data_IF_698662907407
#
_entry.id   IF_698662907407
#
_cell.length_a   1.000
_cell.length_b   1.000
_cell.length_c   1.000
_cell.angle_alpha   90.00
_cell.angle_beta   90.00
_cell.angle_gamma   90.00
#
_symmetry.space_group_name_H-M   'P 1'
#
loop_
_entity.id
_entity.type
_entity.pdbx_description
1 polymer ?
#
# COMPACT_ATOMS: atom_id res chain seq x y z
N UNK A 1 3.56 -13.62 2.79
CA UNK A 1 2.82 -12.48 1.57
C UNK A 1 4.32 -11.84 0.80
N UNK A 2 5.36 -11.63 1.16
CA UNK A 2 6.16 -10.96 0.10
C UNK A 2 6.57 -12.27 -1.00
N UNK A 3 7.20 -13.37 -0.33
CA UNK A 3 7.45 -14.79 -1.01
C UNK A 3 6.28 -14.97 -1.63
N UNK A 4 5.00 -14.72 -1.93
CA UNK A 4 3.80 -15.20 -2.67
C UNK A 4 3.43 -14.52 -3.50
N UNK A 5 4.09 -12.74 -3.70
CA UNK A 5 3.24 -11.92 -4.68
C UNK A 5 2.14 -10.95 -4.20
N UNK A 6 2.13 -11.28 -3.17
CA UNK A 6 0.34 -10.25 -2.37
C UNK A 6 1.14 -8.94 -2.39
N UNK A 7 2.17 -8.45 -1.71
CA UNK A 7 2.50 -7.42 -1.93
C UNK A 7 2.41 -6.59 -3.11
N UNK A 8 2.91 -7.37 -4.38
CA UNK A 8 2.86 -6.67 -5.98
C UNK A 8 1.29 -6.09 -5.90
N UNK A 9 0.83 -7.31 -5.68
CA UNK A 9 -1.05 -7.32 -6.05
C UNK A 9 -1.78 -6.33 -5.26
N UNK A 10 -1.45 -5.80 -3.88
CA UNK A 10 -1.67 -4.71 -3.54
C UNK A 10 -1.25 -3.31 -3.40
N UNK A 11 0.01 -3.46 -4.04
CA UNK A 11 0.67 -2.37 -4.78
C UNK A 11 -0.29 -1.82 -6.11
N UNK A 12 -0.52 -2.45 -6.94
CA UNK A 12 -1.34 -2.67 -8.07
C UNK A 12 -2.61 -2.03 -7.46
N UNK A 13 -3.76 -2.51 -6.61
CA UNK A 13 -4.71 -2.28 -6.31
C UNK A 13 -5.03 -0.96 -5.62
N UNK A 14 -3.88 -0.30 -5.72
CA UNK A 14 -3.58 1.18 -5.01
C UNK A 14 -4.07 2.15 -6.27
N UNK A 15 -3.85 2.16 -7.46
CA UNK A 15 -4.66 2.32 -8.58
C UNK A 15 -5.63 1.88 -9.12
N UNK A 16 -6.43 1.27 -8.47
CA UNK A 16 -7.84 0.91 -8.63
C UNK A 16 -9.08 1.94 -9.11
N UNK A 17 -9.56 2.11 -9.86
CA UNK A 17 -11.04 3.15 -9.62
C UNK A 17 -11.81 3.25 -8.93
N UNK A 18 -12.04 1.83 -7.42
CA UNK A 18 -12.93 1.94 -6.86
C UNK A 18 -11.91 2.34 -5.50
N UNK A 19 -12.68 4.11 -4.82
CA UNK A 19 -11.92 4.05 -3.61
C UNK A 19 -12.14 3.09 -2.25
N UNK A 20 -13.17 1.80 -2.52
CA UNK A 20 -12.56 1.37 -1.39
C UNK A 20 -11.55 -0.07 -1.94
N UNK A 21 -11.51 -0.51 -2.86
CA UNK A 21 -10.05 -1.20 -3.07
C UNK A 21 -9.03 -0.39 -2.56
N UNK A 22 -9.07 0.74 -3.04
CA UNK A 22 -7.78 1.66 -3.18
C UNK A 22 -7.18 1.57 -1.21
N UNK A 23 -8.35 1.91 -0.63
CA UNK A 23 -8.86 2.05 1.07
C UNK A 23 -7.77 0.63 1.62
N UNK A 24 -8.65 -0.34 1.51
CA UNK A 24 -8.26 -1.77 1.51
C UNK A 24 -7.10 -2.23 1.54
N UNK A 25 -6.40 -1.75 -0.01
CA UNK A 25 -5.23 -2.10 -0.20
C UNK A 25 -4.17 -1.41 0.58
N UNK A 26 -4.14 -0.22 0.46
CA UNK A 26 -3.69 1.12 1.38
C UNK A 26 -3.48 0.29 2.82
N UNK A 27 -4.52 0.17 3.55
CA UNK A 27 -4.69 -0.52 4.50
C UNK A 27 -4.24 -1.81 5.57
N UNK A 28 -4.09 -2.83 4.08
CA UNK A 28 -3.44 -3.78 4.32
C UNK A 28 -2.22 -4.15 3.79
N UNK A 29 -1.49 -3.04 3.29
CA UNK A 29 -0.05 -3.16 3.15
C UNK A 29 0.78 -1.85 4.47
N UNK A 30 -0.05 -0.97 5.18
CA UNK A 30 0.27 -0.82 6.60
C UNK A 30 0.23 -1.79 7.26
N UNK A 31 -0.29 -2.55 7.66
CA UNK A 31 -0.35 -3.72 8.36
C UNK A 31 0.61 -4.92 7.78
N UNK A 32 0.85 -5.10 6.86
CA UNK A 32 1.90 -5.97 6.45
C UNK A 32 3.21 -5.16 6.90
N UNK A 33 3.67 -3.81 7.08
CA UNK A 33 4.99 -3.15 7.06
C UNK A 33 5.09 -2.39 8.35
N UNK A 34 3.91 -3.01 9.22
CA UNK A 34 3.67 -2.29 10.71
C UNK A 34 4.78 -3.50 11.40
N UNK A 35 5.78 -3.02 12.23
CA UNK A 35 6.48 -3.74 13.59
C UNK A 35 7.71 -3.79 12.96
N UNK A 36 8.78 -4.45 14.10
CA UNK A 36 9.81 -4.23 13.88
C UNK A 36 10.56 -5.61 13.19
N UNK A 37 9.47 -7.01 12.46
CA UNK A 37 10.02 -8.30 12.16
C UNK A 37 9.57 -8.36 10.83
N UNK A 38 8.88 -6.92 10.14
CA UNK A 38 8.73 -7.13 8.91
C UNK A 38 9.56 -6.52 7.71
N UNK A 39 11.04 -6.41 8.09
CA UNK A 39 11.69 -5.50 7.20
C UNK A 39 11.62 -6.49 5.73
N UNK A 40 11.48 -7.75 5.68
CA UNK A 40 11.50 -8.16 4.35
C UNK A 40 10.13 -7.73 3.25
N UNK A 41 9.34 -7.45 4.43
CA UNK A 41 7.83 -6.57 3.97
C UNK A 41 8.28 -5.37 3.40
N UNK A 42 8.88 -4.72 4.04
CA UNK A 42 8.80 -3.59 3.88
C UNK A 42 10.03 -3.40 2.10
N UNK A 43 10.93 -4.40 2.45
CA UNK A 43 12.06 -4.45 1.21
C UNK A 43 11.17 -4.39 -0.07
N UNK A 44 10.07 -5.50 0.05
CA UNK A 44 9.18 -5.56 -0.88
C UNK A 44 8.15 -4.76 -1.04
N UNK A 45 7.57 -3.86 -0.32
CA UNK A 45 6.99 -2.96 -0.79
C UNK A 45 8.07 -2.08 -1.71
N UNK A 46 9.04 -1.59 -1.05
CA UNK A 46 9.54 -0.93 -1.99
C UNK A 46 10.02 -1.47 -3.35
N UNK A 47 10.92 -2.47 -3.49
CA UNK A 47 10.94 -3.00 -4.87
C UNK A 47 10.20 -3.28 -5.63
N UNK A 48 8.68 -2.94 -5.14
CA UNK A 48 7.19 -3.05 -5.64
C UNK A 48 6.72 -2.25 -5.98
N UNK A 49 7.13 -0.97 -6.05
CA UNK A 49 7.44 0.42 -6.46
C UNK A 49 5.86 1.04 -5.50
N UNK A 50 6.30 0.20 -3.89
CA UNK A 50 4.80 0.47 -3.10
C UNK A 50 5.30 2.63 -2.82
N UNK A 51 6.10 2.74 -2.42
CA UNK A 51 6.21 4.33 -2.24
C UNK A 51 5.78 5.32 -3.18
N UNK A 52 6.21 5.35 -4.71
CA UNK A 52 5.50 6.17 -5.51
C UNK A 52 4.15 6.18 -5.92
N UNK A 53 3.71 4.53 -5.93
CA UNK A 53 2.11 3.70 -5.80
C UNK A 53 1.63 5.06 -4.59
N UNK A 54 2.30 4.77 -3.01
CA UNK A 54 1.07 5.30 -2.45
C UNK A 54 1.17 6.83 -2.46
N UNK A 55 2.15 7.63 -2.66
CA UNK A 55 2.65 8.92 -3.19
C UNK A 55 1.81 9.44 -4.04
N UNK A 56 1.47 8.66 -5.43
CA UNK A 56 0.34 9.27 -6.08
C UNK A 56 -1.25 8.89 -5.71
N UNK A 57 -1.40 7.91 -4.89
CA UNK A 57 -2.84 7.30 -4.04
C UNK A 57 -3.18 8.98 -3.45
N UNK A 58 -1.88 9.32 -2.40
CA UNK A 58 -2.18 10.82 -1.73
C UNK A 58 -2.70 11.67 -2.27
N UNK A 59 -2.33 11.71 -3.70
CA UNK A 59 -2.22 12.63 -4.81
C UNK A 59 -3.85 12.96 -5.41
N UNK A 60 -4.01 12.08 -5.75
CA UNK A 60 -5.17 11.42 -6.72
C UNK A 60 -6.34 11.35 -5.71
N UNK A 61 -6.31 10.99 -4.27
CA UNK A 61 -7.64 10.49 -3.70
C UNK A 61 -8.02 11.71 -2.98
N UNK A 62 -9.58 11.64 -3.20
CA UNK A 62 -10.48 13.04 -2.31
C UNK A 62 -10.59 12.33 -0.92
N UNK A 63 -10.49 11.22 -0.91
CA UNK A 63 -10.56 10.54 0.93
C UNK A 63 -10.17 10.80 1.65
N UNK A 64 -10.09 11.25 3.33
CA UNK A 64 -9.35 11.78 3.91
C UNK A 64 -9.21 10.81 5.39
N UNK A 65 -9.54 9.59 5.13
CA UNK A 65 -9.35 8.21 5.77
C UNK A 65 -7.92 7.44 4.77
N UNK A 66 -8.43 7.57 3.67
CA UNK A 66 -6.90 7.04 2.97
C UNK A 66 -5.53 7.85 3.08
N UNK A 67 -5.66 9.54 3.24
CA UNK A 67 -4.95 9.94 3.71
C UNK A 67 -3.95 9.97 5.23
N UNK A 68 -4.95 9.56 6.12
CA UNK A 68 -4.78 9.27 7.36
C UNK A 68 -3.47 7.91 7.08
N UNK A 69 -4.26 6.89 6.11
CA UNK A 69 -3.46 5.56 6.60
C UNK A 69 -2.20 5.90 5.60
N UNK A 70 -1.88 6.89 4.94
CA UNK A 70 -0.64 6.98 4.41
C UNK A 70 0.47 8.02 5.13
N UNK A 71 -0.28 8.55 6.14
CA UNK A 71 0.75 9.60 6.78
C UNK A 71 1.17 9.13 8.39
#
# INVERSE_FOLDING_TARGET
VCRLGGIRHLVDLLDHKTLEVQRNACGALRNLVYGKATDDNKVCVRNSGGIPALVRLLRKTPDTEVRELVT
#
